data_IF_652044458247
#
_entry.id   IF_652044458247
#
_cell.length_a   1.000
_cell.length_b   1.000
_cell.length_c   1.000
_cell.angle_alpha   90.00
_cell.angle_beta   90.00
_cell.angle_gamma   90.00
#
_symmetry.space_group_name_H-M   'P 1'
#
loop_
_entity.id
_entity.type
_entity.pdbx_description
1 polymer ?
#
# COMPACT_ATOMS: atom_id res chain seq x y z
N UNK A 1 -6.21 -6.04 -30.78
CA UNK A 1 -5.38 -4.97 -31.17
C UNK A 1 -4.19 -4.28 -29.52
N UNK A 2 -5.08 -3.96 -28.92
CA UNK A 2 -4.72 -3.12 -27.73
C UNK A 2 -4.03 -4.10 -26.82
N UNK A 3 -4.44 -5.24 -26.79
CA UNK A 3 -3.84 -6.57 -25.47
C UNK A 3 -2.65 -6.99 -26.50
N UNK A 4 -2.13 -6.86 -27.41
CA UNK A 4 -0.94 -7.16 -28.07
C UNK A 4 0.16 -6.12 -27.76
N UNK A 5 -0.50 -4.42 -27.82
CA UNK A 5 0.38 -3.29 -27.41
C UNK A 5 1.02 -3.52 -26.10
N UNK A 6 -0.04 -3.69 -24.99
CA UNK A 6 0.20 -4.12 -24.20
C UNK A 6 1.10 -5.20 -23.57
N UNK A 7 1.16 -6.11 -24.18
CA UNK A 7 2.21 -7.65 -24.18
C UNK A 7 3.40 -6.97 -24.63
N UNK A 8 3.24 -6.22 -25.56
CA UNK A 8 4.87 -5.47 -26.32
C UNK A 8 5.44 -4.71 -24.99
N UNK A 9 4.80 -3.59 -24.67
CA UNK A 9 5.57 -2.91 -23.76
C UNK A 9 5.81 -3.62 -22.23
N UNK A 10 6.06 -4.85 -22.38
CA UNK A 10 6.53 -5.51 -21.13
C UNK A 10 7.65 -6.72 -21.30
N UNK A 11 7.56 -7.04 -22.47
CA UNK A 11 8.43 -8.04 -23.02
C UNK A 11 9.70 -6.94 -22.48
N UNK A 12 10.63 -8.08 -21.54
CA UNK A 12 12.10 -7.54 -20.70
C UNK A 12 12.96 -7.68 -21.92
N UNK A 13 13.02 -6.27 -22.46
CA UNK A 13 14.06 -6.04 -23.56
C UNK A 13 15.68 -5.94 -22.46
N UNK A 14 16.03 -6.82 -22.63
CA UNK A 14 17.81 -6.93 -22.19
C UNK A 14 18.54 -5.17 -22.81
N UNK A 15 18.54 -5.04 -21.80
CA UNK A 15 19.51 -3.28 -21.78
C UNK A 15 18.40 -2.66 -21.87
N UNK A 16 19.02 -1.46 -20.92
CA UNK A 16 18.60 -0.08 -20.94
C UNK A 16 17.41 0.50 -21.00
N UNK A 17 16.84 0.82 -19.76
CA UNK A 17 15.88 2.02 -18.99
C UNK A 17 16.40 3.21 -20.03
N UNK A 18 15.60 2.95 -21.52
CA UNK A 18 15.40 3.95 -22.46
C UNK A 18 14.35 5.04 -21.79
N UNK A 19 14.42 6.66 -21.71
CA UNK A 19 13.37 7.54 -21.23
C UNK A 19 12.58 7.16 -21.94
N UNK A 20 11.97 6.86 -23.11
CA UNK A 20 10.89 6.16 -23.91
C UNK A 20 10.44 5.85 -23.50
N UNK A 21 10.58 4.89 -22.58
CA UNK A 21 9.57 3.42 -21.92
C UNK A 21 8.94 4.54 -21.05
N UNK A 22 9.71 5.44 -19.88
CA UNK A 22 8.52 5.56 -18.96
C UNK A 22 7.55 7.02 -19.12
N UNK A 23 7.99 7.34 -20.48
CA UNK A 23 7.27 8.35 -21.26
C UNK A 23 5.86 7.64 -21.75
N UNK A 24 6.42 6.68 -22.50
CA UNK A 24 5.52 5.20 -23.51
C UNK A 24 4.05 4.89 -22.09
N UNK A 25 5.09 4.79 -21.09
CA UNK A 25 4.02 3.96 -19.15
C UNK A 25 3.29 5.26 -19.13
N UNK A 26 3.82 6.62 -19.39
CA UNK A 26 2.87 7.76 -18.73
C UNK A 26 1.78 7.92 -19.20
N UNK A 27 2.20 8.00 -20.68
CA UNK A 27 0.82 8.04 -21.74
C UNK A 27 0.02 6.63 -21.82
N UNK A 28 0.23 5.77 -21.75
CA UNK A 28 -0.86 4.40 -21.65
C UNK A 28 -1.59 5.02 -20.20
N UNK A 29 -0.99 4.78 -19.43
CA UNK A 29 -1.65 4.92 -17.75
C UNK A 29 -3.08 5.92 -18.68
N UNK A 30 -2.36 7.66 -18.59
CA UNK A 30 -3.07 8.46 -18.87
C UNK A 30 -4.61 8.10 -19.82
N UNK A 31 -3.75 7.55 -20.81
CA UNK A 31 -4.75 6.77 -21.74
C UNK A 31 -6.01 6.20 -21.31
N UNK A 32 -5.75 5.15 -20.44
CA UNK A 32 -6.70 4.78 -19.63
C UNK A 32 -7.53 5.35 -18.54
N UNK A 33 -6.74 6.27 -18.15
CA UNK A 33 -7.38 7.46 -16.98
C UNK A 33 -8.45 7.76 -17.71
N UNK A 34 -7.86 8.68 -18.63
CA UNK A 34 -8.80 9.56 -19.58
C UNK A 34 -9.96 8.92 -19.81
N UNK A 35 -10.18 7.79 -20.78
CA UNK A 35 -10.84 6.89 -20.92
C UNK A 35 -12.03 6.76 -20.30
N UNK A 36 -11.37 5.80 -19.10
CA UNK A 36 -12.50 5.74 -17.88
C UNK A 36 -13.34 7.10 -17.40
N UNK A 37 -12.49 8.19 -17.19
CA UNK A 37 -13.37 9.18 -16.51
C UNK A 37 -14.19 9.76 -17.90
N UNK A 38 -13.72 10.23 -19.01
CA UNK A 38 -14.61 10.43 -19.95
C UNK A 38 -15.94 9.76 -20.39
N UNK A 39 -16.01 8.09 -20.44
CA UNK A 39 -16.75 6.93 -20.09
C UNK A 39 -17.83 7.28 -18.75
N UNK A 40 -17.04 7.31 -17.65
CA UNK A 40 -17.60 7.72 -16.34
C UNK A 40 -17.99 9.16 -16.43
N UNK A 41 -18.47 10.19 -16.72
CA UNK A 41 -18.94 11.22 -16.93
C UNK A 41 -20.29 11.31 -18.29
N UNK A 42 -19.70 10.73 -19.81
CA UNK A 42 -20.95 10.82 -20.83
C UNK A 42 -21.85 9.61 -20.32
N UNK A 43 -20.98 8.46 -19.97
CA UNK A 43 -21.97 7.06 -20.51
C UNK A 43 -21.86 6.13 -19.26
N UNK A 44 -22.31 6.82 -17.93
CA UNK A 44 -22.64 5.24 -16.67
C UNK A 44 -22.24 4.28 -16.60
N UNK A 45 -23.61 3.93 -18.01
CA UNK A 45 -23.79 2.61 -18.09
C UNK A 45 -23.06 1.77 -18.88
N UNK A 46 -22.09 2.31 -19.32
CA UNK A 46 -20.92 1.76 -20.63
C UNK A 46 -19.91 1.64 -19.95
N UNK A 47 -19.45 2.51 -18.76
CA UNK A 47 -17.92 1.91 -18.27
C UNK A 47 -17.33 0.36 -18.76
N UNK A 48 -18.30 -1.02 -18.62
CA UNK A 48 -17.69 -2.24 -19.13
C UNK A 48 -17.43 -2.06 -20.52
N UNK A 49 -17.84 -0.96 -21.31
CA UNK A 49 -16.73 -1.01 -22.51
C UNK A 49 -15.62 -0.17 -22.72
N UNK A 50 -14.90 0.39 -21.51
CA UNK A 50 -14.10 1.34 -21.62
C UNK A 50 -13.00 0.37 -21.75
N UNK A 51 -12.02 1.27 -22.17
CA UNK A 51 -10.56 0.45 -22.39
C UNK A 51 -9.85 0.04 -21.20
N UNK A 52 -10.12 1.13 -20.21
CA UNK A 52 -10.05 0.85 -18.73
C UNK A 52 -10.68 -0.60 -18.34
N UNK A 53 -11.40 -0.72 -18.59
CA UNK A 53 -12.22 -2.11 -17.94
C UNK A 53 -11.98 -2.99 -19.01
N UNK A 54 -11.54 -3.09 -20.16
CA UNK A 54 -11.25 -4.38 -21.15
C UNK A 54 -9.79 -4.73 -21.03
N UNK A 55 -8.72 -4.19 -20.20
CA UNK A 55 -7.46 -3.88 -20.03
C UNK A 55 -7.16 -4.75 -18.78
N UNK A 56 -8.14 -3.89 -17.65
CA UNK A 56 -7.91 -3.42 -16.42
C UNK A 56 -8.57 -4.39 -15.46
N UNK A 57 -9.94 -4.33 -16.01
CA UNK A 57 -10.87 -5.57 -15.38
C UNK A 57 -10.42 -6.74 -14.76
N UNK A 58 -10.27 -7.05 -13.18
CA UNK A 58 -10.44 -8.25 -12.33
C UNK A 58 -11.38 -9.53 -12.84
N UNK A 59 -12.24 -9.24 -13.11
CA UNK A 59 -13.39 -10.14 -13.74
C UNK A 59 -12.74 -10.83 -14.81
N UNK A 60 -12.86 -9.88 -15.91
CA UNK A 60 -12.24 -10.49 -17.42
C UNK A 60 -10.81 -10.39 -17.98
N UNK A 61 -10.28 -9.61 -17.24
CA UNK A 61 -8.55 -9.61 -17.36
C UNK A 61 -7.79 -9.64 -15.97
N UNK A 62 -7.66 -10.63 -15.05
CA UNK A 62 -6.98 -11.08 -14.02
C UNK A 62 -5.78 -11.16 -14.31
N UNK A 63 -4.95 -11.57 -16.01
CA UNK A 63 -3.89 -12.14 -15.93
C UNK A 63 -3.17 -10.70 -15.88
N UNK A 64 -3.84 -9.40 -16.83
CA UNK A 64 -3.11 -8.09 -16.94
C UNK A 64 -2.91 -7.53 -15.55
N UNK A 65 -3.98 -7.68 -14.61
CA UNK A 65 -3.64 -6.70 -13.26
C UNK A 65 -2.60 -7.82 -12.64
N UNK A 66 -2.28 -9.00 -13.23
CA UNK A 66 -1.32 -10.01 -11.86
C UNK A 66 0.06 -9.74 -12.48
N UNK A 67 0.08 -9.28 -13.98
CA UNK A 67 1.35 -8.81 -14.86
C UNK A 67 1.79 -7.39 -14.13
N UNK A 68 0.84 -6.46 -13.96
CA UNK A 68 1.25 -5.01 -13.20
C UNK A 68 1.44 -5.00 -12.19
N UNK A 69 0.83 -6.24 -11.22
CA UNK A 69 1.51 -6.52 -9.53
C UNK A 69 3.24 -6.91 -10.32
N UNK A 70 3.21 -8.02 -10.32
CA UNK A 70 4.36 -8.18 -11.16
C UNK A 70 5.32 -7.12 -11.10
N UNK A 71 5.49 -6.06 -12.39
CA UNK A 71 5.95 -5.25 -12.67
C UNK A 71 6.38 -4.44 -11.87
N UNK A 72 5.39 -4.11 -10.68
CA UNK A 72 5.18 -3.52 -9.34
C UNK A 72 6.33 -3.50 -8.26
N UNK A 73 6.23 -4.58 -7.95
CA UNK A 73 7.28 -5.15 -6.87
C UNK A 73 8.63 -5.28 -7.65
N UNK A 74 8.60 -5.53 -8.88
CA UNK A 74 10.25 -5.86 -9.39
C UNK A 74 10.58 -4.33 -9.55
N UNK A 75 9.46 -3.38 -10.11
CA UNK A 75 10.35 -2.21 -10.25
C UNK A 75 10.89 -1.54 -8.68
N UNK A 76 10.20 -2.16 -7.50
CA UNK A 76 10.42 -2.10 -6.46
C UNK A 76 11.64 -2.29 -5.44
N UNK A 77 11.39 -4.07 -6.19
CA UNK A 77 12.96 -4.70 -5.41
C UNK A 77 14.09 -4.55 -6.11
N UNK A 78 14.16 -4.60 -7.71
CA UNK A 78 15.69 -4.03 -8.49
C UNK A 78 16.06 -2.87 -8.11
N UNK A 79 16.81 -2.75 -7.70
CA UNK A 79 17.69 -1.35 -7.97
C UNK A 79 18.21 -1.17 -9.36
N UNK A 80 16.83 -0.28 -9.70
CA UNK A 80 17.16 -0.32 -11.07
C UNK A 80 17.69 -1.32 -11.82
N UNK A 81 17.40 -1.97 -12.58
CA UNK A 81 18.14 -2.93 -13.98
C UNK A 81 19.85 -2.78 -13.60
N UNK A 82 19.67 -3.87 -12.90
CA UNK A 82 21.33 -3.57 -13.21
C UNK A 82 22.07 -3.95 -13.76
N UNK A 83 23.15 -3.75 -14.07
CA UNK A 83 23.76 -3.85 -15.19
C UNK A 83 24.12 -5.48 -15.07
N UNK A 84 24.49 -6.41 -15.90
CA UNK A 84 25.09 -7.64 -15.96
C UNK A 84 26.78 -7.18 -15.80
N UNK A 85 27.35 -8.02 -14.87
CA UNK A 85 28.93 -7.47 -14.57
C UNK A 85 28.89 -8.05 -16.27
N UNK A 86 29.86 -7.02 -16.58
CA UNK A 86 30.26 -6.95 -18.07
C UNK A 86 31.78 -8.34 -17.64
N UNK A 87 31.81 -9.77 -17.44
CA UNK A 87 33.01 -9.98 -17.56
C UNK A 87 33.34 -10.72 -19.08
N UNK A 88 34.34 -9.46 -19.46
CA UNK A 88 35.49 -9.68 -20.07
C UNK A 88 36.75 -8.11 -19.67
N UNK A 89 37.81 -8.64 -18.81
CA UNK A 89 38.32 -7.62 -18.34
C UNK A 89 39.17 -8.76 -19.15
N UNK A 90 40.60 -8.71 -20.20
CA UNK A 90 41.39 -9.15 -20.35
C UNK A 90 41.99 -8.50 -21.89
N UNK A 91 43.42 -7.98 -20.94
CA UNK A 91 44.15 -7.34 -22.11
C UNK A 91 44.08 -5.94 -22.41
N UNK A 92 45.49 -5.29 -22.31
CA UNK A 92 46.88 -5.38 -21.76
C UNK A 92 47.08 -2.94 -21.78
N UNK A 93 47.87 -3.03 -20.94
CA UNK A 93 49.40 -1.85 -21.12
C UNK A 93 48.97 -0.82 -21.20
N UNK A 94 49.90 -0.13 -20.25
CA UNK A 94 50.69 1.10 -20.17
C UNK A 94 50.45 2.70 -19.91
N UNK A 95 50.39 2.69 -19.14
CA UNK A 95 51.36 4.34 -18.84
C UNK A 95 50.03 5.61 -18.67
N UNK A 96 50.44 6.00 -18.05
CA UNK A 96 50.26 7.76 -17.68
C UNK A 96 49.77 8.46 -17.07
N UNK A 97 50.01 8.99 -16.13
CA UNK A 97 49.38 9.79 -15.01
C UNK A 97 48.64 11.69 -15.33
N UNK A 98 47.67 11.55 -14.65
CA UNK A 98 47.37 12.71 -14.40
C UNK A 98 46.28 13.27 -13.58
N UNK A 99 46.18 13.76 -12.75
CA UNK A 99 44.69 14.67 -11.90
C UNK A 99 43.30 14.06 -12.04
N UNK A 100 43.38 14.25 -10.00
CA UNK A 100 41.77 14.01 -9.59
C UNK A 100 41.21 14.90 -10.04
N UNK A 101 39.80 14.66 -10.23
CA UNK A 101 38.96 15.26 -10.51
C UNK A 101 37.22 14.61 -9.22
N UNK A 102 36.79 15.20 -8.83
CA UNK A 102 35.56 14.52 -8.56
C UNK A 102 34.64 13.97 -9.12
N UNK A 103 34.39 12.51 -8.67
CA UNK A 103 33.31 12.15 -8.94
C UNK A 103 31.77 12.81 -8.25
N UNK A 104 31.36 13.79 -8.54
CA UNK A 104 29.82 13.99 -8.91
C UNK A 104 28.90 12.85 -9.46
N UNK A 105 28.52 12.46 -8.61
CA UNK A 105 26.53 12.15 -8.85
C UNK A 105 26.15 11.56 -9.90
N UNK A 106 25.75 10.78 -10.85
CA UNK A 106 25.54 9.82 -10.96
C UNK A 106 23.77 9.55 -10.74
N UNK A 107 23.93 9.61 -9.51
CA UNK A 107 22.17 9.30 -8.71
C UNK A 107 20.99 10.06 -8.62
N UNK A 108 20.91 11.10 -9.53
CA UNK A 108 19.68 11.16 -8.79
C UNK A 108 18.73 10.94 -10.17
N UNK A 109 19.47 10.81 -11.14
CA UNK A 109 17.94 10.78 -12.60
C UNK A 109 17.55 9.09 -12.08
N UNK A 110 18.67 8.38 -11.51
CA UNK A 110 18.16 6.72 -11.78
C UNK A 110 16.72 6.73 -10.88
N UNK A 111 17.01 7.25 -9.71
CA UNK A 111 16.12 6.97 -8.60
C UNK A 111 14.33 7.97 -8.96
N UNK A 112 14.84 8.93 -9.59
CA UNK A 112 13.32 9.46 -10.24
C UNK A 112 13.06 9.00 -11.67
N UNK A 113 13.46 7.97 -12.10
CA UNK A 113 12.67 7.26 -13.27
C UNK A 113 12.04 5.68 -12.25
N UNK A 114 12.91 5.54 -11.59
CA UNK A 114 11.95 4.46 -10.77
C UNK A 114 10.81 4.45 -9.96
N UNK A 115 10.49 5.96 -9.24
CA UNK A 115 9.77 6.48 -8.21
C UNK A 115 8.82 6.89 -9.57
N UNK A 116 8.48 6.96 -10.23
CA UNK A 116 7.55 7.11 -11.93
C UNK A 116 7.19 6.37 -12.38
N UNK A 117 7.65 4.87 -12.48
CA UNK A 117 7.60 3.76 -12.77
C UNK A 117 6.52 3.18 -11.70
N UNK A 118 7.00 3.21 -10.68
CA UNK A 118 6.05 2.75 -9.50
C UNK A 118 4.89 3.20 -9.14
N UNK A 119 4.97 4.99 -9.41
CA UNK A 119 3.47 5.71 -9.27
C UNK A 119 2.55 5.43 -10.49
N UNK A 120 3.41 5.23 -11.29
CA UNK A 120 2.45 5.20 -12.97
C UNK A 120 1.89 3.71 -12.39
N UNK A 121 2.38 2.88 -12.51
CA UNK A 121 1.87 1.20 -12.01
C UNK A 121 1.05 1.10 -10.91
N UNK A 122 1.25 1.57 -9.49
CA UNK A 122 0.15 1.79 -8.88
C UNK A 122 -0.75 2.96 -9.10
N UNK A 123 -1.15 4.03 -10.04
CA UNK A 123 -1.84 4.11 -10.80
C UNK A 123 -2.92 3.32 -11.60
N UNK A 124 -2.30 2.51 -12.25
CA UNK A 124 -3.12 1.16 -12.68
C UNK A 124 -3.47 0.63 -12.14
N UNK A 125 -3.24 0.26 -10.53
CA UNK A 125 -3.75 -0.44 -9.62
C UNK A 125 -5.40 0.23 -9.22
N UNK A 126 -4.81 1.15 -8.85
CA UNK A 126 -6.15 2.19 -8.97
C UNK A 126 -7.31 2.21 -9.35
N UNK A 127 -6.65 2.33 -10.74
CA UNK A 127 -7.82 2.02 -11.78
C UNK A 127 -8.76 0.59 -11.98
N UNK A 128 -7.60 -0.18 -11.70
CA UNK A 128 -8.29 -1.47 -11.55
C UNK A 128 -8.98 -2.43 -10.34
N UNK A 129 -8.88 -1.49 -9.66
CA UNK A 129 -10.08 -1.07 -8.36
C UNK A 129 -11.20 -0.63 -8.51
N UNK A 130 -11.34 -0.01 -9.50
CA UNK A 130 -12.35 1.18 -9.30
C UNK A 130 -13.31 0.66 -10.85
N UNK A 131 -12.59 -0.39 -12.26
CA UNK A 131 -12.75 -0.43 -13.46
C UNK A 131 -14.70 -1.72 -13.34
N UNK A 132 -14.40 -2.38 -12.33
CA UNK A 132 -15.70 -3.51 -12.04
C UNK A 132 -17.07 -3.02 -11.33
N UNK A 133 -16.73 -1.68 -10.44
CA UNK A 133 -17.74 -1.07 -10.16
C UNK A 133 -17.97 -1.51 -9.29
N UNK A 134 -17.05 -2.70 -8.23
CA UNK A 134 -17.37 -3.32 -7.34
C UNK A 134 -16.15 -3.32 -6.73
N UNK A 135 -15.70 -1.94 -6.08
CA UNK A 135 -14.14 -1.76 -5.66
C UNK A 135 -13.74 -2.75 -4.26
N UNK A 136 -14.62 -2.97 -3.83
CA UNK A 136 -14.65 -3.98 -2.78
C UNK A 136 -14.35 -5.69 -2.76
N UNK A 137 -14.98 -5.89 -3.92
CA UNK A 137 -14.67 -7.11 -4.76
C UNK A 137 -13.37 -7.34 -5.15
N UNK A 138 -12.92 -5.93 -6.37
CA UNK A 138 -11.90 -5.95 -6.92
C UNK A 138 -10.64 -6.01 -5.96
N UNK A 139 -10.54 -4.88 -4.95
CA UNK A 139 -9.33 -4.87 -4.17
C UNK A 139 -9.28 -5.88 -3.24
N UNK A 140 -10.37 -7.03 -3.17
CA UNK A 140 -9.61 -8.23 -1.87
C UNK A 140 -8.93 -9.23 -3.03
N UNK A 141 -9.34 -8.74 -4.50
CA UNK A 141 -8.65 -9.97 -5.65
C UNK A 141 -7.65 -9.86 -6.16
N UNK A 142 -7.24 -8.42 -5.92
CA UNK A 142 -5.71 -7.67 -6.34
C UNK A 142 -4.87 -8.21 -5.00
N UNK A 143 -5.59 -7.85 -3.72
CA UNK A 143 -4.76 -8.41 -2.63
C UNK A 143 -4.31 -9.55 -2.50
N UNK A 144 -5.00 -10.41 -2.54
CA UNK A 144 -5.15 -11.96 -3.08
C UNK A 144 -3.88 -11.90 -3.73
N UNK A 145 -3.85 -11.56 -5.11
CA UNK A 145 -2.95 -11.46 -6.34
C UNK A 145 -1.47 -11.36 -5.65
N UNK A 146 -1.34 -10.05 -4.94
CA UNK A 146 -0.72 -8.95 -4.79
C UNK A 146 0.35 -9.77 -3.29
N UNK A 147 -0.43 -10.84 -2.08
CA UNK A 147 -0.12 -11.23 -1.19
C UNK A 147 1.07 -11.70 -1.54
N UNK A 148 1.35 -12.99 -2.24
CA UNK A 148 2.81 -14.12 -2.55
C UNK A 148 4.04 -12.93 -3.01
N UNK A 149 3.62 -12.01 -3.62
CA UNK A 149 5.00 -10.75 -3.92
C UNK A 149 5.40 -9.78 -3.13
N UNK A 150 4.42 -9.30 -2.12
CA UNK A 150 4.97 -8.84 -1.00
C UNK A 150 5.82 -9.50 -0.18
N UNK A 151 5.00 -10.86 0.49
CA UNK A 151 6.03 -11.37 0.96
C UNK A 151 7.08 -11.51 0.40
N UNK A 152 7.89 -11.71 -0.72
CA UNK A 152 8.91 -11.36 -1.31
C UNK A 152 9.85 -10.45 -1.34
N UNK A 153 9.73 -8.90 -1.28
CA UNK A 153 10.04 -8.12 -0.86
C UNK A 153 11.52 -7.94 0.07
N UNK A 154 12.36 -8.13 0.00
CA UNK A 154 13.57 -8.28 0.80
C UNK A 154 14.04 -7.37 1.79
N UNK A 155 13.73 -6.21 1.02
CA UNK A 155 14.22 -5.02 2.24
C UNK A 155 13.15 -4.13 2.44
N UNK A 156 13.11 -3.25 3.31
CA UNK A 156 12.29 -2.64 4.32
C UNK A 156 11.84 -1.13 3.60
N UNK A 157 12.82 -1.11 2.75
CA UNK A 157 12.76 0.88 2.45
C UNK A 157 11.93 0.00 1.29
N UNK A 158 12.12 -0.75 0.38
CA UNK A 158 11.59 -0.84 -0.52
C UNK A 158 9.62 -1.35 -0.31
N UNK A 159 9.39 -2.01 1.03
CA UNK A 159 8.08 -2.39 1.45
C UNK A 159 7.59 -1.78 1.72
N UNK A 160 8.46 -0.10 2.44
CA UNK A 160 7.94 1.24 3.11
C UNK A 160 7.51 2.18 1.27
N UNK A 161 8.49 2.13 0.39
CA UNK A 161 8.22 2.20 -1.07
C UNK A 161 6.59 2.17 -1.40
N UNK A 162 6.48 1.03 -1.06
CA UNK A 162 5.15 -0.27 -2.29
C UNK A 162 4.62 0.27 -1.18
N UNK A 163 4.20 0.12 0.07
CA UNK A 163 3.53 1.46 0.65
C UNK A 163 2.77 2.60 0.53
N UNK A 164 4.01 3.50 0.84
CA UNK A 164 3.80 4.56 0.77
C UNK A 164 3.08 5.51 -0.68
N UNK A 165 3.91 4.35 -1.70
CA UNK A 165 3.17 5.18 -3.13
C UNK A 165 2.07 4.63 -3.43
N UNK A 166 1.22 3.32 -2.62
CA UNK A 166 0.10 2.90 -2.79
C UNK A 166 -1.31 3.86 -3.01
N UNK A 167 -1.87 4.44 -4.59
CA UNK A 167 -2.93 5.45 -4.70
C UNK A 167 -4.18 5.04 -3.78
N UNK A 168 -4.36 3.95 -4.29
CA UNK A 168 -5.71 3.32 -3.61
C UNK A 168 -5.74 2.92 -1.96
N UNK A 169 -6.30 4.00 -1.07
CA UNK A 169 -6.56 3.29 0.19
C UNK A 169 -7.06 1.99 0.28
N UNK A 170 -8.28 2.16 -0.36
CA UNK A 170 -8.93 0.82 -0.02
C UNK A 170 -7.98 -0.73 -0.08
N UNK A 171 -7.26 -0.51 -1.61
CA UNK A 171 -5.96 -1.74 -1.63
C UNK A 171 -5.29 -2.00 -0.60
N UNK A 172 -4.78 -0.28 -0.19
CA UNK A 172 -3.46 -0.71 0.57
C UNK A 172 -4.04 -0.85 1.92
N UNK A 173 -5.42 -0.98 2.39
CA UNK A 173 -5.88 -1.39 3.71
C UNK A 173 -6.15 -2.84 3.10
N UNK A 174 -6.67 -3.87 2.14
CA UNK A 174 -6.76 -5.12 1.83
C UNK A 174 -5.49 -5.60 1.44
N UNK A 175 -4.29 -5.31 1.37
CA UNK A 175 -2.97 -5.77 1.20
C UNK A 175 -2.57 -6.16 2.60
N UNK A 176 -2.49 -4.83 3.51
CA UNK A 176 -1.92 -4.97 5.09
C UNK A 176 -2.96 -5.77 5.81
N UNK A 177 -4.52 -5.90 5.49
CA UNK A 177 -5.45 -6.93 6.22
C UNK A 177 -4.76 -8.23 5.93
N UNK A 178 -4.38 -8.84 4.72
CA UNK A 178 -4.06 -10.13 4.41
C UNK A 178 -2.77 -10.47 5.02
N UNK A 179 -1.91 -8.95 5.25
CA UNK A 179 -0.45 -9.73 5.78
C UNK A 179 -0.58 -9.95 7.21
N UNK A 180 -1.29 -8.98 7.76
CA UNK A 180 -1.69 -9.04 9.74
C UNK A 180 -2.05 -10.43 9.51
N UNK A 181 -3.18 -10.61 9.55
CA UNK A 181 -3.72 -12.07 9.41
C UNK A 181 -3.16 -12.98 9.33
N UNK A 182 -1.81 -13.08 8.13
CA UNK A 182 -1.10 -14.58 8.31
C UNK A 182 -0.03 -13.87 9.48
N UNK A 183 0.49 -12.73 9.73
CA UNK A 183 0.92 -12.52 10.81
C UNK A 183 0.82 -13.07 12.43
N UNK A 184 -0.31 -13.50 12.32
CA UNK A 184 -1.33 -13.40 13.77
C UNK A 184 -1.67 -15.49 13.52
N UNK A 185 -1.23 -15.53 15.08
CA UNK A 185 -0.78 -17.56 15.52
C UNK A 185 -2.67 -17.75 14.88
N UNK A 186 -3.28 -16.91 15.48
CA UNK A 186 -4.84 -17.20 15.80
C UNK A 186 -5.64 -15.98 14.66
N UNK A 187 -6.13 -16.40 13.65
CA UNK A 187 -6.60 -15.65 12.89
C UNK A 187 -8.06 -15.23 13.16
N UNK A 188 -8.32 -13.82 13.01
CA UNK A 188 -9.78 -13.10 13.43
C UNK A 188 -10.52 -13.92 12.17
N UNK A 189 -11.92 -13.60 12.71
CA UNK A 189 -12.75 -13.60 11.38
C UNK A 189 -13.38 -12.18 11.41
N UNK A 190 -13.55 -10.92 12.14
CA UNK A 190 -13.36 -9.74 12.01
C UNK A 190 -13.41 -9.10 10.76
N UNK A 191 -14.08 -8.42 10.24
CA UNK A 191 -14.43 -7.97 9.40
C UNK A 191 -12.89 -6.18 9.73
N UNK A 192 -12.33 -5.83 7.97
CA UNK A 192 -11.69 -4.96 8.12
C UNK A 192 -12.52 -3.67 8.83
N UNK A 193 -12.32 -3.62 10.01
CA UNK A 193 -12.50 -2.54 11.02
C UNK A 193 -11.85 -2.07 12.47
N UNK A 194 -11.99 -0.95 12.88
CA UNK A 194 -11.08 -0.55 14.12
C UNK A 194 -10.68 -1.66 15.12
N UNK A 195 -11.96 -2.33 15.38
CA UNK A 195 -11.69 -3.51 16.46
C UNK A 195 -11.01 -4.87 16.17
N UNK A 196 -11.12 -4.98 14.18
CA UNK A 196 -9.51 -5.78 13.43
C UNK A 196 -8.22 -5.43 13.82
N UNK A 197 -7.85 -3.52 13.80
CA UNK A 197 -6.78 -3.14 13.76
C UNK A 197 -6.04 -3.34 15.05
N UNK A 198 -7.04 -3.45 16.23
CA UNK A 198 -7.27 -3.32 17.51
C UNK A 198 -6.32 -5.05 17.71
N UNK A 199 -7.34 -5.71 16.97
CA UNK A 199 -6.76 -7.03 17.38
C UNK A 199 -5.42 -7.29 16.63
N UNK A 200 -5.22 -6.93 15.61
CA UNK A 200 -3.96 -7.08 15.14
C UNK A 200 -2.48 -6.36 15.71
N UNK A 201 -2.72 -4.96 16.97
CA UNK A 201 -1.76 -4.70 17.49
C UNK A 201 -1.23 -5.76 18.61
N UNK A 202 -2.27 -6.50 19.30
CA UNK A 202 -1.71 -7.77 20.24
C UNK A 202 -1.14 -8.87 19.52
N UNK A 203 -1.84 -9.42 18.77
CA UNK A 203 -1.89 -10.97 18.18
C UNK A 203 -0.79 -10.92 17.10
N UNK A 204 -0.94 -9.59 16.09
CA UNK A 204 0.64 -10.29 15.15
C UNK A 204 1.92 -10.29 16.06
N UNK A 205 2.78 -10.68 15.13
CA UNK A 205 4.19 -11.01 15.06
C UNK A 205 5.26 -10.60 14.14
N UNK A 206 5.99 -11.06 13.81
CA UNK A 206 7.11 -10.92 12.63
C UNK A 206 5.73 -10.68 11.44
N UNK A 207 6.01 -9.47 10.76
CA UNK A 207 4.68 -9.58 9.84
C UNK A 207 5.76 -10.07 8.52
N UNK A 208 7.01 -9.76 8.00
CA UNK A 208 7.69 -10.36 7.23
C UNK A 208 9.38 -10.74 7.30
N UNK A 209 9.94 -11.47 6.68
CA UNK A 209 10.64 -12.58 7.04
C UNK A 209 11.79 -11.11 6.09
N UNK A 210 12.49 -10.85 7.30
CA UNK A 210 13.47 -9.77 6.56
C UNK A 210 15.34 -10.05 6.50
N UNK A 211 15.27 -10.50 5.40
CA UNK A 211 16.85 -11.18 5.12
C UNK A 211 18.20 -10.56 5.54
N UNK A 212 18.14 -9.58 6.17
CA UNK A 212 19.21 -8.67 6.70
C UNK A 212 19.65 -9.27 8.23
N UNK A 213 20.31 -9.46 8.93
CA UNK A 213 20.72 -9.47 10.77
C UNK A 213 20.23 -8.27 11.23
N UNK A 214 18.95 -7.90 11.52
CA UNK A 214 18.05 -6.83 11.95
C UNK A 214 18.28 -6.95 13.45
N UNK A 215 18.37 -5.80 14.73
CA UNK A 215 17.77 -5.60 15.42
C UNK A 215 16.45 -6.24 16.02
N UNK A 216 16.03 -6.96 17.32
CA UNK A 216 14.97 -7.18 17.03
C UNK A 216 13.65 -6.16 17.26
N UNK A 217 13.94 -4.88 17.57
CA UNK A 217 13.16 -3.84 17.74
C UNK A 217 12.73 -3.31 16.11
N UNK A 218 13.13 -3.35 15.31
CA UNK A 218 13.08 -2.98 14.43
C UNK A 218 11.81 -3.43 13.42
N UNK A 219 12.24 -5.09 14.04
CA UNK A 219 10.78 -5.78 13.15
C UNK A 219 9.48 -5.24 13.91
N UNK A 220 9.37 -4.47 15.39
CA UNK A 220 8.17 -3.59 16.10
C UNK A 220 8.07 -2.73 15.45
N UNK A 221 9.09 -1.94 14.77
CA UNK A 221 8.95 -0.74 14.70
C UNK A 221 8.55 -0.78 12.67
N UNK A 222 9.04 -1.63 11.97
CA UNK A 222 7.92 -2.10 10.81
C UNK A 222 6.60 -2.26 11.51
N UNK A 223 6.27 -3.21 12.06
CA UNK A 223 4.97 -4.00 12.00
C UNK A 223 4.11 -2.31 12.73
N UNK A 224 4.45 -1.52 13.67
CA UNK A 224 3.96 -0.20 13.86
C UNK A 224 3.66 0.90 12.98
N UNK A 225 4.65 1.03 12.01
CA UNK A 225 4.45 1.45 10.97
C UNK A 225 3.43 1.19 9.28
N UNK A 226 3.31 -0.23 9.45
CA UNK A 226 2.14 -1.04 8.43
C UNK A 226 1.01 -0.54 9.36
N UNK A 227 0.76 -0.89 10.82
CA UNK A 227 -0.37 -0.74 11.57
C UNK A 227 -1.08 1.33 11.19
N UNK A 228 -0.11 1.80 11.05
CA UNK A 228 -0.54 3.40 10.93
C UNK A 228 -0.69 3.52 9.59
N UNK A 229 -0.40 2.73 8.42
CA UNK A 229 -0.60 2.54 7.13
C UNK A 229 -2.15 1.96 7.48
N UNK A 230 -2.32 1.31 7.69
CA UNK A 230 -4.10 0.36 7.93
C UNK A 230 -5.04 1.65 8.15
N UNK A 231 -4.85 2.28 9.78
CA UNK A 231 -5.48 3.00 10.05
C UNK A 231 -5.44 4.66 9.68
N UNK A 232 -4.47 4.70 8.84
CA UNK A 232 -4.56 6.11 7.93
C UNK A 232 -5.44 6.00 6.59
N UNK A 233 -5.21 4.41 6.24
CA UNK A 233 -5.95 4.61 4.98
C UNK A 233 -7.38 3.88 5.06
N UNK A 234 -7.71 3.47 6.46
CA UNK A 234 -9.23 3.23 6.54
C UNK A 234 -9.89 4.08 6.96
N UNK A 235 -9.41 5.36 7.56
CA UNK A 235 -9.77 6.37 7.63
C UNK A 235 -10.60 7.39 6.22
N UNK A 236 -9.78 6.91 5.22
CA UNK A 236 -10.02 7.43 4.27
C UNK A 236 -11.45 6.61 3.47
N UNK A 237 -11.18 5.17 3.43
CA UNK A 237 -11.73 4.26 2.98
C UNK A 237 -13.27 4.81 3.81
N UNK A 238 -12.59 5.31 4.61
CA UNK A 238 -14.39 5.07 5.59
C UNK A 238 -14.86 6.81 4.98
N UNK A 239 -14.04 7.55 5.04
CA UNK A 239 -14.71 9.36 4.56
C UNK A 239 -15.31 9.86 3.16
N UNK A 240 -14.31 8.77 2.31
CA UNK A 240 -14.44 8.80 0.78
C UNK A 240 -15.34 8.19 0.52
N UNK A 241 -16.02 7.14 0.94
CA UNK A 241 -16.91 6.11 0.43
C UNK A 241 -16.17 5.05 -0.51
N UNK A 242 -14.90 4.54 -0.71
CA UNK A 242 -14.11 4.03 -1.17
C UNK A 242 -14.72 2.50 -1.41
N UNK A 243 -15.35 2.05 -0.56
CA UNK A 243 -16.86 0.67 -0.79
C UNK A 243 -16.99 0.91 -1.56
N UNK A 244 -18.29 1.90 -1.88
CA UNK A 244 -18.88 2.23 -2.60
C UNK A 244 -18.35 2.66 -3.97
N UNK A 245 -19.26 2.08 -4.77
CA UNK A 245 -18.74 2.31 -7.20
C UNK A 245 -18.16 3.61 -6.89
N UNK A 246 -17.75 4.23 -7.65
CA UNK A 246 -17.21 5.61 -8.39
C UNK A 246 -18.75 5.97 -8.52
N UNK A 247 -19.50 5.53 -9.43
CA UNK A 247 -20.57 6.04 -9.50
C UNK A 247 -22.15 6.52 -8.41
N UNK A 248 -21.58 5.47 -7.76
CA UNK A 248 -22.71 6.09 -6.36
C UNK A 248 -22.04 6.69 -5.68
N UNK A 249 -20.48 6.64 -5.10
CA UNK A 249 -19.64 7.46 -4.07
C UNK A 249 -20.10 8.96 -4.43
N UNK A 250 -20.44 9.61 -5.82
CA UNK A 250 -20.22 11.08 -6.19
C UNK A 250 -21.48 11.75 -5.30
N UNK A 251 -22.47 10.64 -5.49
CA UNK A 251 -24.07 11.15 -4.80
C UNK A 251 -23.51 10.96 -3.27
N UNK A 252 -23.27 9.74 -2.78
CA UNK A 252 -23.11 10.02 -1.75
C UNK A 252 -22.59 11.05 -0.87
N UNK A 253 -21.33 11.74 -1.74
CA UNK A 253 -20.52 12.84 -1.20
C UNK A 253 -21.10 14.14 -1.42
N UNK A 254 -22.16 14.43 -2.00
CA UNK A 254 -22.35 15.52 -2.66
C UNK A 254 -23.49 15.39 -1.42
N UNK A 255 -24.06 14.51 -1.22
CA UNK A 255 -25.68 14.13 -0.29
C UNK A 255 -24.78 14.61 1.37
N UNK A 256 -23.60 14.28 1.32
CA UNK A 256 -22.94 14.24 3.01
C UNK A 256 -23.55 13.24 3.86
N UNK A 257 -23.58 12.30 2.81
CA UNK A 257 -24.33 10.57 3.76
C UNK A 257 -23.07 10.90 4.98
N UNK A 258 -23.66 10.44 5.70
CA UNK A 258 -22.55 9.52 6.95
C UNK A 258 -21.87 8.72 6.38
N UNK A 259 -20.78 8.16 6.28
CA UNK A 259 -20.32 6.71 5.93
C UNK A 259 -20.88 6.02 7.19
N UNK A 260 -21.54 4.24 6.84
CA UNK A 260 -21.42 3.28 7.58
C UNK A 260 -20.53 2.73 8.38
N UNK A 261 -20.36 2.92 9.76
CA UNK A 261 -19.26 2.48 10.38
C UNK A 261 -19.68 0.66 10.09
N UNK A 262 -18.50 -0.34 10.05
CA UNK A 262 -18.30 -1.26 9.97
C UNK A 262 -18.46 -2.02 11.31
N UNK A 263 -19.03 -3.26 11.50
CA UNK A 263 -19.24 -4.07 12.87
C UNK A 263 -17.80 -4.17 13.13
N UNK A 264 -17.64 -3.64 14.72
CA UNK A 264 -16.48 -3.27 15.14
C UNK A 264 -15.91 -2.15 14.79
N UNK A 265 -16.57 -0.98 14.18
CA UNK A 265 -16.01 -0.26 14.27
C UNK A 265 -16.36 0.73 15.53
N UNK A 266 -17.01 0.19 16.81
CA UNK A 266 -17.70 0.64 17.47
C UNK A 266 -17.06 0.76 18.91
N UNK A 267 -15.61 1.28 18.53
CA UNK A 267 -14.47 1.08 19.65
C UNK A 267 -14.94 2.07 20.62
N UNK A 268 -14.46 2.23 21.54
CA UNK A 268 -14.56 3.25 23.15
C UNK A 268 -12.75 4.00 23.37
N UNK A 269 -13.06 4.64 24.00
CA UNK A 269 -11.43 5.68 24.99
C UNK A 269 -10.88 4.16 25.53
N UNK A 270 -11.79 3.52 26.24
CA UNK A 270 -11.10 2.76 27.47
C UNK A 270 -10.78 1.40 26.52
N UNK A 271 -10.85 1.27 25.23
CA UNK A 271 -10.62 -0.28 24.53
C UNK A 271 -9.29 0.26 23.67
N UNK A 272 -9.02 1.53 23.84
CA UNK A 272 -7.75 1.74 22.95
C UNK A 272 -7.12 2.04 23.98
N UNK A 273 -7.40 2.50 24.92
CA UNK A 273 -6.24 2.58 25.97
C UNK A 273 -6.05 0.96 26.82
N UNK A 274 -6.67 0.83 26.43
CA UNK A 274 -6.31 -0.66 27.29
C UNK A 274 -5.84 -2.04 26.32
N UNK A 275 -5.84 -1.69 24.81
CA UNK A 275 -4.97 -2.41 24.25
C UNK A 275 -3.97 -2.20 23.69
N UNK A 276 -3.47 -0.44 23.62
CA UNK A 276 -2.14 0.56 23.31
C UNK A 276 -1.32 -0.12 25.09
N UNK A 277 -1.92 -0.34 26.12
CA UNK A 277 -1.02 -0.52 27.33
C UNK A 277 -0.54 -2.01 27.32
N UNK A 278 -1.80 -2.90 26.66
CA UNK A 278 -1.37 -4.08 27.08
C UNK A 278 0.00 -4.57 25.80
N UNK A 279 -0.23 -3.77 24.66
CA UNK A 279 0.82 -3.50 23.81
C UNK A 279 2.41 -3.22 23.95
N UNK A 280 1.98 -2.27 24.65
CA UNK A 280 3.01 -1.33 25.42
C UNK A 280 3.90 -2.33 26.71
N UNK A 281 3.60 -3.11 27.03
CA UNK A 281 3.58 -3.99 28.15
C UNK A 281 4.57 -5.42 27.19
N UNK A 282 3.65 -5.74 26.46
CA UNK A 282 4.25 -7.05 25.56
C UNK A 282 5.83 -6.11 24.67
N UNK A 283 5.76 -5.26 24.34
CA UNK A 283 6.90 -4.36 23.96
C UNK A 283 8.19 -4.19 24.77
N UNK A 284 7.72 -3.96 25.70
CA UNK A 284 9.07 -3.73 26.86
C UNK A 284 9.11 -5.12 27.74
N UNK A 285 8.56 -6.77 27.72
CA UNK A 285 8.55 -7.55 27.66
C UNK A 285 9.38 -8.23 26.93
N UNK A 286 9.36 -8.05 25.59
CA UNK A 286 10.59 -8.39 24.35
C UNK A 286 11.57 -8.02 24.11
N UNK A 287 11.31 -6.58 24.36
CA UNK A 287 12.65 -5.51 24.14
C UNK A 287 13.45 -5.30 25.08
N UNK A 288 13.37 -4.85 26.56
CA UNK A 288 13.31 -4.58 27.70
C UNK A 288 12.81 -2.77 27.72
N UNK A 289 13.25 -2.28 29.13
CA UNK A 289 12.78 -1.19 29.39
C UNK A 289 14.25 -0.60 29.53
N UNK A 290 14.24 1.16 29.44
CA UNK A 290 13.55 1.75 28.54
C UNK A 290 13.55 1.00 27.13
N UNK A 291 11.81 1.59 26.28
CA UNK A 291 11.86 1.63 25.23
C UNK A 291 12.53 2.33 24.31
N UNK A 292 13.10 1.55 22.76
CA UNK A 292 13.51 2.76 22.22
C UNK A 292 12.86 3.78 21.48
N UNK A 293 13.23 5.23 22.02
CA UNK A 293 12.34 6.62 21.78
C UNK A 293 11.73 6.49 19.99
N UNK A 294 12.82 5.68 19.33
CA UNK A 294 11.88 5.78 17.74
C UNK A 294 10.68 5.00 18.18
N UNK A 295 10.72 4.68 18.68
CA UNK A 295 9.74 3.32 19.01
C UNK A 295 8.59 3.91 20.11
N UNK A 296 8.71 4.47 20.90
CA UNK A 296 7.38 5.13 21.95
C UNK A 296 7.11 6.02 21.32
N UNK A 297 7.27 7.08 20.39
CA UNK A 297 6.57 7.96 19.56
C UNK A 297 5.82 7.20 18.50
N UNK A 298 6.16 6.31 17.65
CA UNK A 298 5.34 5.71 17.20
C UNK A 298 4.37 4.96 17.70
N UNK A 299 4.47 4.27 18.78
CA UNK A 299 3.25 4.23 19.62
C UNK A 299 2.09 5.22 20.03
N UNK A 300 2.66 5.97 20.18
CA UNK A 300 2.18 7.53 21.02
C UNK A 300 1.42 7.75 19.81
N UNK A 301 2.31 7.71 17.83
CA UNK A 301 1.01 8.17 17.15
C UNK A 301 -0.05 6.89 16.72
N UNK A 302 -0.03 5.84 17.10
CA UNK A 302 -0.31 4.86 16.71
C UNK A 302 -1.74 5.27 17.70
N UNK A 303 -1.84 5.77 19.01
CA UNK A 303 -2.64 5.89 20.21
C UNK A 303 -3.61 6.93 19.37
N UNK A 304 -2.97 8.35 18.35
CA UNK A 304 -3.53 9.04 18.38
C UNK A 304 -4.23 8.81 17.11
N UNK A 305 -3.79 7.71 16.35
CA UNK A 305 -4.17 7.71 15.15
C UNK A 305 -5.95 6.67 15.53
N UNK A 306 -5.69 5.81 16.42
CA UNK A 306 -6.73 5.33 16.87
C UNK A 306 -7.80 6.31 16.80
N UNK A 307 -7.65 7.43 18.10
CA UNK A 307 -8.60 8.04 18.58
C UNK A 307 -9.36 8.54 17.53
N UNK A 308 -8.70 9.17 16.88
CA UNK A 308 -9.04 10.14 15.58
C UNK A 308 -10.12 9.04 14.20
N UNK A 309 -9.45 8.21 14.34
CA UNK A 309 -10.11 6.69 13.30
C UNK A 309 -11.96 6.89 13.86
N UNK A 310 -11.69 6.23 15.46
CA UNK A 310 -13.11 6.54 16.23
C UNK A 310 -13.81 7.35 16.18
N UNK A 311 -13.13 8.45 16.01
CA UNK A 311 -14.22 9.81 16.22
C UNK A 311 -14.49 10.47 18.01
N UNK A 312 -13.10 10.00 18.82
CA UNK A 312 -13.24 9.49 20.24
C UNK A 312 -12.16 10.77 20.33
N UNK A 313 -13.06 11.73 20.94
CA UNK A 313 -12.34 13.11 21.82
C UNK A 313 -11.53 12.67 23.19
N UNK A 314 -10.14 12.19 23.19
CA UNK A 314 -10.00 11.72 24.84
C UNK A 314 -10.18 12.82 26.10
N UNK A 315 -10.08 13.63 25.39
CA UNK A 315 -10.71 14.89 26.63
C UNK A 315 -12.69 14.88 26.81
N UNK A 316 -12.91 14.39 26.22
CA UNK A 316 -14.13 14.33 26.34
C UNK A 316 -14.80 12.96 27.82
N UNK A 317 -15.46 13.92 28.87
CA UNK A 317 -15.61 13.42 30.02
C UNK A 317 -17.01 12.16 29.73
N UNK A 318 -16.48 11.42 29.77
CA UNK A 318 -17.40 10.41 29.85
C UNK A 318 -18.88 10.18 30.38
N UNK A 319 -19.53 10.26 29.42
CA UNK A 319 -21.29 10.80 29.22
C UNK A 319 -21.84 10.06 30.41
N UNK A 320 -22.20 10.36 31.84
CA UNK A 320 -23.18 9.97 32.46
C UNK A 320 -24.41 9.68 32.01
N UNK A 321 -24.15 8.23 31.49
CA UNK A 321 -25.43 7.74 31.68
C UNK A 321 -26.39 7.92 32.83
N UNK A 322 -27.82 8.62 32.49
CA UNK A 322 -28.24 8.93 33.35
C UNK A 322 -29.27 7.71 33.85
N UNK A 323 -29.00 7.56 35.58
CA UNK A 323 -29.88 6.53 36.21
C UNK A 323 -30.86 7.69 36.01
N UNK A 324 -31.92 7.43 35.69
CA UNK A 324 -33.01 7.74 35.71
C UNK A 324 -33.92 6.41 36.56
N UNK A 325 -33.89 6.41 37.43
CA UNK A 325 -35.11 5.41 38.54
C UNK A 325 -36.02 6.51 39.04
N UNK A 326 -37.03 6.72 39.02
CA UNK A 326 -38.47 6.87 39.59
C UNK A 326 -39.38 6.33 38.39
#
# INVERSE_FOLDING_TARGET
>A
NNEKIFKWFLKPYKGQTLPGRVLFLRYVVQTLEDDFQQTLRRQRQHLQQSIANMVLSCDKQPHNVRDVIKWLVKAVTEDGFTQTPNRNQMSSGTGILKAGSSHLSSQPNRTKNTNQIVCQLQRMLSIAVEVDRTPTCSSNKIAEMMFGFVLDIPERSQREMFFTTMESHLLRCKVLEIIFLHSCETPTRLPLSLAQALYFLNNSTSLLKCQSDKTQWQTWDELVEHLQFLLSSYQHVLREHLRSSVIDRKDLIIKRIKPKPQQGDDITVVDVEKQIEAFRSRLIHMLGEPLVPQLQDKVHLLKLLLFYAADLNPDAEPSQKGWSSS
#
